data_IF_169326377721
#
_entry.id   IF_169326377721
#
_cell.length_a   1.000
_cell.length_b   1.000
_cell.length_c   1.000
_cell.angle_alpha   90.00
_cell.angle_beta   90.00
_cell.angle_gamma   90.00
#
_symmetry.space_group_name_H-M   'P 1'
#
loop_
_entity.id
_entity.type
_entity.pdbx_description
1 polymer ?
#
# COMPACT_ATOMS: atom_id res chain seq x y z
N UNK A 1 -15.01 -41.33 -57.38
CA UNK A 1 -16.19 -40.05 -56.12
C UNK A 1 -14.62 -39.67 -55.09
N UNK A 2 -14.08 -38.91 -54.99
CA UNK A 2 -13.18 -38.21 -53.85
C UNK A 2 -14.07 -37.46 -52.97
N UNK A 3 -14.26 -37.82 -51.82
CA UNK A 3 -15.01 -37.32 -51.01
C UNK A 3 -14.18 -35.81 -49.71
N UNK A 4 -13.98 -34.84 -50.08
CA UNK A 4 -13.35 -34.62 -49.03
C UNK A 4 -13.81 -34.10 -47.42
N UNK A 5 -13.40 -34.39 -46.51
CA UNK A 5 -14.03 -34.30 -45.33
C UNK A 5 -13.26 -32.89 -44.82
N UNK A 6 -13.69 -31.76 -44.69
CA UNK A 6 -13.40 -30.61 -44.32
C UNK A 6 -13.20 -30.64 -43.03
N UNK A 7 -12.52 -30.93 -42.29
CA UNK A 7 -12.39 -30.92 -40.10
C UNK A 7 -12.27 -29.14 -40.44
N UNK A 8 -13.16 -28.52 -39.81
CA UNK A 8 -13.09 -27.49 -39.40
C UNK A 8 -12.55 -27.43 -38.01
N UNK A 9 -11.88 -27.05 -37.71
CA UNK A 9 -10.41 -27.02 -36.57
C UNK A 9 -11.13 -25.89 -35.91
N UNK A 10 -12.09 -26.02 -34.58
CA UNK A 10 -12.32 -24.74 -33.95
C UNK A 10 -11.37 -24.56 -32.56
N UNK A 11 -10.11 -23.53 -32.84
CA UNK A 11 -9.52 -22.90 -32.25
C UNK A 11 -10.34 -22.29 -31.40
N UNK A 12 -10.42 -22.68 -30.17
CA UNK A 12 -11.03 -22.18 -28.49
C UNK A 12 -9.77 -21.05 -28.15
N UNK A 13 -9.63 -20.11 -28.54
CA UNK A 13 -8.83 -19.30 -27.40
C UNK A 13 -9.30 -19.23 -26.16
N UNK A 14 -8.79 -20.09 -25.23
CA UNK A 14 -9.17 -19.40 -24.23
C UNK A 14 -8.32 -18.42 -23.63
N UNK A 15 -9.11 -17.11 -23.62
CA UNK A 15 -8.97 -15.59 -23.41
C UNK A 15 -8.92 -16.33 -21.74
N UNK A 16 -7.38 -16.07 -21.55
CA UNK A 16 -7.06 -15.86 -20.35
C UNK A 16 -7.12 -14.47 -19.37
N UNK A 17 -8.16 -14.77 -18.53
CA UNK A 17 -8.87 -13.83 -17.87
C UNK A 17 -7.90 -13.83 -17.01
N UNK A 18 -6.63 -12.69 -16.96
CA UNK A 18 -5.85 -12.19 -15.86
C UNK A 18 -6.80 -11.90 -14.46
N UNK A 19 -6.89 -12.67 -13.78
CA UNK A 19 -7.51 -12.64 -12.39
C UNK A 19 -6.46 -11.56 -11.91
N UNK A 20 -6.59 -9.82 -11.98
CA UNK A 20 -6.49 -8.84 -11.93
C UNK A 20 -7.07 -9.01 -10.48
N UNK A 21 -5.34 -8.84 -9.41
CA UNK A 21 -5.86 -9.13 -8.18
C UNK A 21 -6.06 -7.58 -7.54
N UNK A 22 -6.54 -7.65 -6.32
CA UNK A 22 -6.93 -6.31 -5.63
C UNK A 22 -5.90 -5.63 -5.48
N UNK A 23 -5.92 -4.01 -6.26
CA UNK A 23 -5.06 -3.22 -6.32
C UNK A 23 -5.29 -2.43 -5.28
N UNK A 24 -3.93 -2.20 -4.30
CA UNK A 24 -3.86 -0.90 -3.23
C UNK A 24 -4.76 0.52 -3.52
N UNK A 25 -4.49 0.45 -4.71
CA UNK A 25 -4.99 1.88 -4.89
C UNK A 25 -6.84 1.80 -4.76
N UNK A 26 -7.09 0.87 -5.19
CA UNK A 26 -8.79 0.69 -4.90
C UNK A 26 -9.20 0.48 -3.29
N UNK A 27 -7.97 -0.59 -2.31
CA UNK A 27 -8.15 -0.67 -0.96
C UNK A 27 -8.17 0.76 -0.34
N UNK A 28 -7.10 1.49 -0.91
CA UNK A 28 -6.97 2.89 -0.43
C UNK A 28 -8.34 4.06 -0.21
N UNK A 29 -8.87 3.94 -1.50
CA UNK A 29 -10.00 5.06 -2.47
C UNK A 29 -11.27 4.25 -1.47
N UNK A 30 -11.41 3.14 -1.09
CA UNK A 30 -12.79 2.50 0.20
C UNK A 30 -12.21 2.51 1.46
N UNK A 31 -11.02 2.80 1.58
CA UNK A 31 -10.50 2.57 3.86
C UNK A 31 -11.50 3.66 4.29
N UNK A 32 -12.16 3.56 5.43
CA UNK A 32 -13.08 4.33 6.19
C UNK A 32 -12.14 5.39 7.22
N UNK A 33 -12.72 6.44 6.94
CA UNK A 33 -12.08 7.89 7.51
C UNK A 33 -11.87 7.44 8.83
N UNK A 34 -12.59 6.75 9.37
CA UNK A 34 -11.92 6.12 11.12
C UNK A 34 -10.74 5.55 11.21
N UNK A 35 -10.57 4.74 10.63
CA UNK A 35 -8.90 4.18 10.13
C UNK A 35 -7.59 4.75 10.22
N UNK A 36 -7.81 6.10 9.32
CA UNK A 36 -7.25 6.97 9.39
C UNK A 36 -7.57 8.51 9.18
N UNK A 37 -8.13 9.17 10.45
CA UNK A 37 -8.42 10.69 10.92
C UNK A 37 -7.53 11.75 10.52
N UNK A 38 -6.49 11.58 10.01
CA UNK A 38 -5.79 12.85 9.39
C UNK A 38 -5.88 12.66 7.96
N UNK A 39 -6.27 12.10 7.33
CA UNK A 39 -6.74 12.27 5.91
C UNK A 39 -8.07 11.60 5.46
N UNK A 40 -8.61 12.65 5.16
CA UNK A 40 -9.96 12.60 4.45
C UNK A 40 -10.27 11.92 3.08
N UNK A 41 -11.12 11.39 2.76
CA UNK A 41 -11.23 10.57 1.52
C UNK A 41 -10.97 11.59 0.36
N UNK A 42 -11.36 13.04 0.46
CA UNK A 42 -10.85 14.09 -0.76
C UNK A 42 -8.88 13.95 -0.29
N UNK A 43 -8.39 14.04 0.37
CA UNK A 43 -6.97 13.93 0.59
C UNK A 43 -6.69 12.62 0.10
N UNK A 44 -7.03 11.44 0.23
CA UNK A 44 -6.86 10.20 -0.59
C UNK A 44 -6.88 10.49 -2.13
N UNK A 45 -7.78 10.89 -2.19
CA UNK A 45 -7.97 11.05 -4.43
C UNK A 45 -7.06 11.62 -4.28
N UNK A 46 -6.93 13.04 -3.69
CA UNK A 46 -5.91 14.12 -4.42
C UNK A 46 -4.47 13.34 -4.58
N UNK A 47 -4.13 12.63 -3.20
CA UNK A 47 -2.97 11.52 -3.43
C UNK A 47 -2.66 10.53 -4.78
N UNK A 48 -3.92 10.19 -5.05
CA UNK A 48 -3.83 9.44 -6.69
C UNK A 48 -3.70 10.50 -8.07
N UNK A 49 -4.88 11.24 -7.36
CA UNK A 49 -4.71 12.05 -8.31
C UNK A 49 -2.93 12.86 -9.09
N UNK A 50 -2.43 13.25 -8.31
CA UNK A 50 -0.86 14.23 -7.81
C UNK A 50 -0.20 12.66 -8.35
N UNK A 51 -0.15 11.57 -8.14
CA UNK A 51 0.79 11.08 -8.78
C UNK A 51 0.21 10.42 -9.71
N UNK A 52 -0.77 10.01 -10.38
CA UNK A 52 -1.20 9.72 -11.80
C UNK A 52 -0.77 11.51 -12.63
N UNK A 53 -0.85 12.15 -12.22
CA UNK A 53 -0.74 13.58 -13.50
C UNK A 53 1.17 13.93 -13.04
N UNK A 54 1.58 13.30 -12.50
CA UNK A 54 3.21 12.59 -12.58
C UNK A 54 3.68 14.19 -10.93
N UNK A 55 2.77 14.56 -10.58
CA UNK A 55 2.86 15.89 -9.26
C UNK A 55 3.91 15.23 -8.27
N UNK A 56 4.02 16.13 -7.35
CA UNK A 56 4.42 15.42 -5.18
C UNK A 56 2.73 15.68 -5.14
N UNK A 57 2.80 14.05 -4.66
CA UNK A 57 1.43 13.90 -3.70
C UNK A 57 1.37 14.68 -2.83
N UNK A 58 1.31 15.92 -2.49
CA UNK A 58 1.61 16.34 -1.08
C UNK A 58 0.17 16.82 -0.95
N UNK A 59 -0.76 16.78 0.28
CA UNK A 59 -1.97 17.19 0.75
C UNK A 59 -1.66 18.02 2.37
N UNK A 60 -2.34 19.08 2.49
CA UNK A 60 -2.80 19.53 3.97
C UNK A 60 -4.09 18.57 4.30
N UNK A 61 -3.53 18.11 5.78
CA UNK A 61 -4.05 16.98 6.57
C UNK A 61 -4.98 17.65 7.37
N UNK A 62 -6.02 16.79 7.80
CA UNK A 62 -7.44 17.35 9.01
C UNK A 62 -6.61 17.89 10.17
N UNK A 63 -5.25 17.84 10.73
CA UNK A 63 -4.63 18.52 11.70
C UNK A 63 -3.74 19.91 11.26
N UNK A 64 -4.17 20.06 9.58
CA UNK A 64 -3.37 21.84 9.02
C UNK A 64 -1.69 21.44 9.06
N UNK A 65 -1.22 20.24 9.39
CA UNK A 65 0.27 19.78 8.74
C UNK A 65 0.05 19.35 7.15
N UNK A 66 1.44 18.95 6.77
CA UNK A 66 1.39 18.36 5.80
C UNK A 66 1.75 17.17 5.38
N UNK A 67 1.10 16.68 4.52
CA UNK A 67 1.69 14.65 4.42
C UNK A 67 1.65 14.57 3.28
N UNK A 68 2.47 13.73 2.65
CA UNK A 68 2.95 13.50 1.56
C UNK A 68 3.20 11.63 1.14
N UNK A 69 2.35 11.24 -0.01
CA UNK A 69 2.34 10.37 -0.12
C UNK A 69 3.79 10.18 -0.94
N UNK A 70 4.75 9.34 -1.12
CA UNK A 70 6.04 8.88 -1.38
C UNK A 70 6.53 7.80 -1.88
N UNK A 71 5.28 7.06 -2.12
CA UNK A 71 5.21 5.52 -3.16
C UNK A 71 3.78 5.08 -3.14
N UNK A 72 3.09 4.82 -4.62
CA UNK A 72 2.34 4.13 -4.83
C UNK A 72 2.82 2.73 -5.85
N UNK A 73 2.30 1.62 -5.32
CA UNK A 73 2.79 0.35 -6.42
C UNK A 73 1.41 -0.23 -6.41
N UNK A 74 0.99 -0.99 -7.14
CA UNK A 74 -0.20 -1.98 -7.22
C UNK A 74 -0.56 -2.95 -6.13
N UNK A 75 0.63 -3.61 -4.99
CA UNK A 75 0.39 -3.71 -3.77
C UNK A 75 0.96 -3.27 -2.89
N UNK A 76 1.11 -2.19 -2.84
CA UNK A 76 1.95 -1.19 -1.89
C UNK A 76 1.89 0.26 -1.50
N UNK A 77 1.87 0.86 -0.47
CA UNK A 77 2.05 2.44 -0.37
C UNK A 77 2.81 3.11 0.91
N UNK A 78 3.45 3.98 0.62
CA UNK A 78 3.76 4.65 1.77
C UNK A 78 3.46 6.01 2.10
N UNK A 79 2.94 6.37 2.90
CA UNK A 79 2.80 7.98 3.08
C UNK A 79 3.21 8.82 4.42
N UNK A 80 4.52 9.25 4.29
CA UNK A 80 5.11 10.30 5.20
C UNK A 80 3.51 11.21 5.96
N UNK A 81 2.98 11.06 6.93
CA UNK A 81 2.12 11.71 7.53
C UNK A 81 2.39 13.05 7.75
N UNK A 82 3.21 13.11 8.89
CA UNK A 82 4.44 13.93 9.70
C UNK A 82 5.70 13.82 9.43
N UNK A 83 6.43 14.83 10.38
CA UNK A 83 8.23 14.16 10.80
C UNK A 83 7.63 13.32 11.82
N UNK A 84 6.95 12.89 13.11
CA UNK A 84 6.68 11.89 13.67
C UNK A 84 5.97 10.63 13.40
N UNK A 85 5.52 10.52 12.20
CA UNK A 85 4.56 9.54 11.69
C UNK A 85 4.57 9.10 10.58
N UNK A 86 5.12 7.60 9.75
CA UNK A 86 4.77 6.93 8.90
C UNK A 86 3.69 6.01 9.03
N UNK A 87 2.84 5.64 7.63
CA UNK A 87 2.33 4.72 6.93
C UNK A 87 2.22 4.55 6.11
N UNK A 88 2.75 2.54 6.16
CA UNK A 88 3.17 1.84 4.74
C UNK A 88 1.79 0.81 4.79
N UNK A 89 1.26 0.58 3.36
CA UNK A 89 0.50 -0.37 3.51
C UNK A 89 0.83 -1.62 2.61
N UNK A 90 0.53 -2.55 2.73
CA UNK A 90 0.69 -3.86 1.81
C UNK A 90 -0.26 -4.62 1.29
N UNK A 91 -0.84 -5.12 0.35
CA UNK A 91 -1.97 -5.86 -0.20
C UNK A 91 -1.30 -7.81 -0.09
N UNK A 92 -1.42 -8.37 0.61
CA UNK A 92 -0.44 -9.33 0.23
C UNK A 92 -1.87 -10.26 0.60
N UNK A 93 -2.39 -10.98 -1.06
CA UNK A 93 -3.58 -11.97 -1.13
C UNK A 93 -4.90 -11.27 -0.93
N UNK A 94 -6.13 -11.78 0.14
CA UNK A 94 -6.80 -10.73 0.48
C UNK A 94 -6.49 -10.26 2.16
N UNK A 95 -5.36 -9.60 2.09
CA UNK A 95 -4.98 -9.62 3.23
C UNK A 95 -4.33 -8.02 3.54
N UNK A 96 -5.25 -7.20 4.04
CA UNK A 96 -4.33 -5.57 4.21
C UNK A 96 -3.66 -5.58 5.34
N UNK A 97 -2.41 -5.14 4.80
CA UNK A 97 -1.24 -4.95 6.00
C UNK A 97 -1.33 -3.22 5.91
N UNK A 98 -1.46 -2.66 7.67
CA UNK A 98 -1.29 -1.58 7.82
C UNK A 98 -0.08 -1.24 8.53
N UNK A 99 1.23 -0.64 8.69
CA UNK A 99 2.19 -0.51 9.64
C UNK A 99 2.29 0.79 9.56
N UNK A 100 2.11 1.35 10.77
CA UNK A 100 2.19 2.84 11.58
C UNK A 100 3.15 2.37 12.60
N UNK A 101 4.53 3.75 11.43
CA UNK A 101 6.14 4.22 12.59
C UNK A 101 5.58 5.24 13.38
N UNK A 102 5.94 5.30 14.43
CA UNK A 102 6.00 6.54 14.82
C UNK A 102 7.56 6.60 15.77
N UNK A 103 8.03 7.78 15.35
CA UNK A 103 9.15 8.40 15.35
C UNK A 103 9.13 9.26 16.76
N UNK A 104 9.56 8.88 17.36
CA UNK A 104 9.56 9.72 19.14
C UNK A 104 10.76 10.94 18.94
N UNK A 105 11.68 10.61 18.73
CA UNK A 105 12.76 11.66 18.47
C UNK A 105 13.69 10.96 17.43
N UNK A 106 14.99 11.42 17.46
CA UNK A 106 16.07 11.49 16.10
C UNK A 106 16.40 9.66 16.23
N UNK A 107 16.35 9.24 17.37
CA UNK A 107 17.11 7.75 17.93
C UNK A 107 16.17 6.71 17.56
N UNK A 108 15.03 7.47 18.29
CA UNK A 108 13.59 5.71 18.76
C UNK A 108 12.57 6.02 17.36
N UNK A 109 12.37 4.75 17.07
CA UNK A 109 10.91 4.42 16.30
C UNK A 109 10.40 3.49 16.86
N UNK A 110 9.05 3.21 17.02
CA UNK A 110 8.53 1.91 17.01
C UNK A 110 7.36 1.91 16.06
N UNK A 111 6.82 0.44 15.50
CA UNK A 111 6.07 0.31 14.63
C UNK A 111 5.06 -0.55 15.16
N UNK A 112 3.58 0.06 15.11
CA UNK A 112 1.98 -1.09 14.95
C UNK A 112 1.60 -1.62 13.92
N UNK A 113 1.74 -2.57 14.10
CA UNK A 113 1.16 -3.52 12.83
C UNK A 113 -0.56 -3.67 13.30
N UNK A 114 -1.18 -3.69 12.09
CA UNK A 114 -2.98 -4.02 12.24
C UNK A 114 -2.79 -5.12 10.65
N UNK A 115 -3.79 -5.54 11.17
CA UNK A 115 -4.44 -6.51 9.54
C UNK A 115 -6.29 -6.03 9.38
N UNK A 116 -6.31 -6.16 7.92
CA UNK A 116 -7.39 -6.05 7.35
C UNK A 116 -7.62 -6.73 6.48
N UNK A 117 -9.05 -7.40 6.17
CA UNK A 117 -9.56 -8.03 5.00
C UNK A 117 -9.74 -6.84 3.65
N UNK A 118 -9.50 -6.97 2.57
CA UNK A 118 -9.55 -5.99 1.57
C UNK A 118 -10.94 -5.36 1.61
N UNK A 119 -11.77 -5.41 2.51
CA UNK A 119 -12.97 -4.30 2.95
C UNK A 119 -12.72 -3.86 4.28
N UNK A 120 -11.41 -3.80 4.64
CA UNK A 120 -11.12 -3.03 6.08
C UNK A 120 -11.81 -3.83 7.27
N UNK A 121 -12.35 -5.14 7.49
CA UNK A 121 -12.57 -5.77 8.51
C UNK A 121 -11.24 -6.20 9.47
N UNK A 122 -11.25 -5.65 10.15
CA UNK A 122 -10.04 -5.96 11.28
C UNK A 122 -9.97 -7.86 11.33
N UNK A 123 -8.50 -8.25 11.35
CA UNK A 123 -7.99 -9.51 11.71
C UNK A 123 -7.22 -9.21 12.83
N UNK A 124 -7.07 -10.12 13.63
CA UNK A 124 -6.31 -10.79 14.42
C UNK A 124 -5.51 -11.79 13.85
N UNK A 125 -4.25 -11.47 13.85
CA UNK A 125 -3.06 -11.94 13.86
C UNK A 125 -3.70 -13.32 12.50
N UNK A 126 -3.06 -12.72 11.37
CA UNK A 126 -3.38 -13.74 9.66
C UNK A 126 -2.50 -14.48 9.75
N UNK A 127 -2.42 -15.76 9.38
CA UNK A 127 -1.72 -16.80 9.26
C UNK A 127 -0.79 -16.10 7.98
N UNK A 128 0.20 -16.02 8.17
CA UNK A 128 1.25 -15.28 6.85
C UNK A 128 2.55 -16.05 6.51
N UNK A 129 2.74 -16.54 5.57
CA UNK A 129 4.18 -16.82 5.10
C UNK A 129 5.30 -16.36 5.55
N UNK A 130 6.27 -16.92 5.93
CA UNK A 130 7.85 -16.54 5.92
C UNK A 130 8.05 -15.43 5.42
N UNK A 131 7.93 -15.32 3.64
CA UNK A 131 7.99 -14.36 3.25
C UNK A 131 7.32 -13.28 3.52
N UNK A 132 6.03 -13.37 3.68
CA UNK A 132 5.19 -11.84 4.16
C UNK A 132 5.81 -11.45 5.29
N UNK A 133 6.26 -12.16 6.38
CA UNK A 133 6.38 -12.11 7.76
C UNK A 133 7.80 -10.86 7.17
N UNK A 134 8.60 -11.80 6.70
CA UNK A 134 10.05 -10.83 6.05
C UNK A 134 9.96 -9.38 5.66
N UNK A 135 8.64 -9.86 4.73
CA UNK A 135 8.23 -8.42 4.07
C UNK A 135 8.42 -7.04 5.16
N UNK A 136 6.90 -7.29 6.15
CA UNK A 136 7.02 -6.27 6.79
C UNK A 136 8.06 -5.97 7.68
N UNK A 137 8.66 -6.90 8.14
CA UNK A 137 10.16 -6.64 9.10
C UNK A 137 10.68 -5.64 8.11
N UNK A 138 10.91 -6.05 6.88
CA UNK A 138 12.06 -5.45 6.25
C UNK A 138 11.77 -3.79 5.97
N UNK A 139 10.40 -3.81 6.20
CA UNK A 139 9.46 -2.09 5.95
C UNK A 139 9.75 -1.33 7.64
N UNK A 140 9.61 -2.34 8.25
CA UNK A 140 9.60 -1.69 9.67
C UNK A 140 11.36 -1.10 10.18
N UNK A 141 12.55 -1.92 9.41
CA UNK A 141 13.51 -1.63 9.38
C UNK A 141 14.38 -0.67 8.56
N UNK A 142 13.43 -0.41 7.99
CA UNK A 142 14.02 0.84 6.33
C UNK A 142 13.56 1.74 7.49
N UNK A 143 12.13 2.19 7.63
CA UNK A 143 11.63 3.09 8.43
C UNK A 143 12.81 3.79 10.09
N UNK A 144 13.95 2.75 10.27
CA UNK A 144 14.50 3.16 11.64
C UNK A 144 15.84 3.48 10.61
N UNK A 145 16.79 2.26 9.87
CA UNK A 145 17.62 2.93 9.36
C UNK A 145 18.17 4.39 8.06
N UNK A 146 16.47 4.57 7.75
CA UNK A 146 16.48 6.00 7.12
C UNK A 146 16.55 7.23 8.01
N UNK A 147 16.28 6.93 8.95
CA UNK A 147 16.86 8.01 10.11
C UNK A 147 17.93 7.92 10.87
N UNK A 148 18.30 6.92 11.51
CA UNK A 148 20.05 7.09 11.22
C UNK A 148 21.09 8.29 10.65
N UNK A 149 20.44 7.43 8.96
CA UNK A 149 21.44 7.91 7.98
C UNK A 149 21.25 9.86 8.29
N UNK A 150 19.86 10.52 7.76
CA UNK A 150 19.55 11.60 8.30
C UNK A 150 20.56 12.08 9.46
N UNK A 151 20.21 11.31 10.12
CA UNK A 151 20.89 12.20 11.81
C UNK A 151 22.49 12.34 11.60
N UNK A 152 22.90 11.59 11.05
CA UNK A 152 24.63 11.16 10.45
C UNK A 152 24.82 12.31 9.57
N UNK A 153 23.90 13.22 8.56
CA UNK A 153 24.09 13.77 7.29
C UNK A 153 24.04 15.27 7.90
N UNK A 154 23.58 15.57 9.28
CA UNK A 154 23.37 17.41 9.91
C UNK A 154 24.41 16.90 11.16
N UNK A 155 25.33 15.88 11.16
CA UNK A 155 26.07 16.52 12.21
C UNK A 155 27.90 16.21 11.31
#
# INVERSE_FOLDING_TARGET
MKKFIMAALMAVTFGQASADGVKMRDVFREMPDSLMPYLSLNNRLDFIDFLDSGMKAEVRNTLGGMSEMTSMADDSLSIRMSDGLRVDMLVMDSIVVMIETFLVDSIYGESRVNYFTTKWIPLQQPCLSEAQEQRISRLKLQNIVKRDDDLLKKR
#
